data_IF_018676682965
#
_entry.id   IF_018676682965
#
_cell.length_a   1.000
_cell.length_b   1.000
_cell.length_c   1.000
_cell.angle_alpha   90.00
_cell.angle_beta   90.00
_cell.angle_gamma   90.00
#
_symmetry.space_group_name_H-M   'P 1'
#
loop_
_entity.id
_entity.type
_entity.pdbx_description
1 polymer ?
#
# COMPACT_ATOMS: atom_id res chain seq x y z
N UNK A 1 11.20 4.84 13.58
CA UNK A 1 9.98 3.74 13.61
C UNK A 1 9.22 4.90 14.83
N UNK A 2 8.73 6.15 14.40
CA UNK A 2 7.89 7.44 14.83
C UNK A 2 6.81 7.81 14.42
N UNK A 3 6.57 7.50 13.37
CA UNK A 3 5.18 7.72 12.38
C UNK A 3 3.85 7.42 12.95
N UNK A 4 3.54 5.90 12.81
CA UNK A 4 2.52 5.65 14.34
C UNK A 4 1.62 6.46 14.61
N UNK A 5 2.18 7.02 15.84
CA UNK A 5 1.84 7.28 16.92
C UNK A 5 1.04 8.77 17.10
N UNK A 6 1.20 9.47 15.94
CA UNK A 6 0.90 10.93 16.04
C UNK A 6 0.10 11.08 15.31
N UNK A 7 -0.86 10.25 14.08
CA UNK A 7 -2.11 10.60 13.36
C UNK A 7 -2.77 9.58 12.90
N UNK A 8 -4.27 9.41 13.03
CA UNK A 8 -5.47 8.23 12.82
C UNK A 8 -4.41 8.17 10.94
N UNK A 9 -3.59 7.15 10.92
CA UNK A 9 -3.07 6.73 9.59
C UNK A 9 -3.90 5.51 9.83
N UNK A 10 -4.94 4.43 8.88
CA UNK A 10 -5.20 3.70 8.65
C UNK A 10 -4.15 2.86 8.18
N UNK A 11 -3.96 1.35 8.81
CA UNK A 11 -2.80 0.32 8.74
C UNK A 11 -2.62 0.30 7.02
N UNK A 12 -2.77 0.35 6.19
CA UNK A 12 -3.10 0.34 4.85
C UNK A 12 -2.05 1.21 4.64
N UNK A 13 -2.39 2.32 5.08
CA UNK A 13 -1.60 3.78 4.79
C UNK A 13 -0.05 3.17 5.32
N UNK A 14 -0.09 3.03 6.44
CA UNK A 14 1.62 2.59 7.15
C UNK A 14 1.96 1.94 6.66
N UNK A 15 1.23 0.44 5.99
CA UNK A 15 2.29 -0.55 5.01
C UNK A 15 2.12 -0.15 3.81
N UNK A 16 1.64 1.18 3.14
CA UNK A 16 1.96 1.66 1.72
C UNK A 16 3.19 2.28 2.24
N UNK A 17 3.54 3.62 3.49
CA UNK A 17 4.72 4.32 3.50
C UNK A 17 6.23 3.28 3.56
N UNK A 18 5.75 2.42 4.80
CA UNK A 18 6.59 1.39 4.80
C UNK A 18 7.52 0.66 3.67
N UNK A 19 6.32 0.06 2.79
CA UNK A 19 7.11 -0.57 1.55
C UNK A 19 7.68 0.45 0.86
N UNK A 20 6.89 1.86 0.64
CA UNK A 20 7.86 2.41 -0.12
C UNK A 20 9.13 2.84 0.21
N UNK A 21 9.09 3.32 1.22
CA UNK A 21 10.48 3.25 2.02
C UNK A 21 11.28 2.22 1.73
N UNK A 22 10.90 1.03 1.74
CA UNK A 22 11.70 -0.01 1.22
C UNK A 22 12.21 -0.17 -0.29
N UNK A 23 11.63 -0.17 -0.70
CA UNK A 23 11.26 0.23 -1.75
C UNK A 23 12.65 1.20 -3.06
N UNK A 24 12.17 2.42 -2.54
CA UNK A 24 13.30 3.23 -2.16
C UNK A 24 14.99 3.34 -1.81
N UNK A 25 14.95 2.91 -0.71
CA UNK A 25 15.89 2.27 0.11
C UNK A 25 16.39 0.98 -0.89
N UNK A 26 16.20 0.13 -1.11
CA UNK A 26 16.41 -0.89 -1.85
C UNK A 26 17.09 -1.16 -2.91
N UNK A 27 16.47 -0.54 -3.93
CA UNK A 27 16.71 -0.28 -4.92
C UNK A 27 16.32 -1.76 -6.27
N UNK A 28 15.36 -2.52 -5.34
CA UNK A 28 14.96 -3.57 -6.02
C UNK A 28 13.49 -3.20 -6.46
N UNK A 29 13.15 -2.10 -7.49
CA UNK A 29 12.13 -1.85 -7.84
C UNK A 29 12.48 -2.47 -9.38
N UNK A 30 11.37 -3.68 -9.62
CA UNK A 30 11.23 -3.95 -10.95
C UNK A 30 10.05 -2.83 -11.90
N UNK A 31 10.39 -2.80 -12.97
CA UNK A 31 9.47 -2.12 -13.39
C UNK A 31 7.62 -2.30 -13.69
N UNK A 32 7.66 -3.53 -12.98
CA UNK A 32 5.88 -3.94 -12.82
C UNK A 32 5.58 -3.24 -11.28
N UNK A 33 6.58 -2.91 -10.26
CA UNK A 33 6.55 -2.12 -9.28
C UNK A 33 6.09 -1.32 -9.22
N UNK A 34 7.13 -0.45 -10.16
CA UNK A 34 7.07 0.97 -10.28
C UNK A 34 5.58 1.22 -10.83
N UNK A 35 5.50 0.52 -11.76
CA UNK A 35 4.25 0.61 -12.26
C UNK A 35 2.75 0.78 -11.62
N UNK A 36 2.77 -0.14 -10.87
CA UNK A 36 1.88 -0.71 -9.39
C UNK A 36 1.78 0.37 -8.84
N UNK A 37 3.29 1.49 -8.32
CA UNK A 37 2.11 2.68 -7.65
C UNK A 37 2.06 4.00 -8.20
N UNK A 38 3.06 3.61 -9.58
CA UNK A 38 2.11 4.84 -10.29
C UNK A 38 0.53 5.06 -10.57
N UNK A 39 0.06 3.83 -10.49
CA UNK A 39 -1.50 3.13 -10.77
C UNK A 39 -2.01 3.76 -9.72
N UNK A 40 -1.60 3.51 -9.06
CA UNK A 40 -2.31 3.76 -7.49
C UNK A 40 -1.93 5.29 -7.29
N UNK A 41 -1.07 5.88 -7.42
CA UNK A 41 -0.93 7.26 -7.25
C UNK A 41 -2.41 8.12 -8.15
N UNK A 42 -1.87 7.82 -9.29
CA UNK A 42 -3.41 7.90 -9.79
C UNK A 42 -4.76 7.30 -10.31
N UNK A 43 -5.25 7.03 -8.51
CA UNK A 43 -6.25 5.83 -8.30
C UNK A 43 -6.44 4.77 -9.40
N UNK A 44 -5.96 4.49 -9.88
CA UNK A 44 -6.41 3.55 -10.80
C UNK A 44 -6.21 2.25 -10.84
N UNK A 45 -6.79 1.34 -11.01
CA UNK A 45 -6.66 -0.58 -10.77
C UNK A 45 -6.60 -0.29 -8.99
N UNK A 46 -7.05 0.29 -8.42
CA UNK A 46 -7.47 0.61 -6.71
C UNK A 46 -8.52 -0.38 -6.47
N UNK A 47 -8.58 -1.17 -5.71
CA UNK A 47 -9.49 -1.61 -5.35
C UNK A 47 -9.69 -1.25 -3.51
N UNK A 48 -11.29 -1.07 -3.00
CA UNK A 48 -11.84 -0.75 -1.89
C UNK A 48 -12.23 -1.38 -0.98
N UNK A 49 -11.90 -2.26 0.04
CA UNK A 49 -12.72 -3.19 0.71
C UNK A 49 -13.05 -2.11 2.52
N UNK A 50 -14.86 -2.51 2.56
CA UNK A 50 -15.31 -1.79 3.79
C UNK A 50 -14.77 -2.52 5.23
N UNK A 51 -14.64 -3.52 5.09
CA UNK A 51 -14.30 -4.20 6.27
C UNK A 51 -12.86 -5.15 5.93
N UNK A 52 -12.32 -5.69 7.29
CA UNK A 52 -11.48 -6.90 6.93
C UNK A 52 -12.36 -8.14 6.15
N UNK A 53 -13.20 -8.55 6.20
CA UNK A 53 -13.91 -9.59 6.12
C UNK A 53 -14.29 -9.30 4.16
N UNK A 54 -14.30 -8.51 4.06
CA UNK A 54 -15.00 -7.72 2.55
C UNK A 54 -13.43 -8.03 1.77
N UNK A 55 -12.00 -7.61 2.59
CA UNK A 55 -10.95 -7.60 1.86
C UNK A 55 -10.61 -8.91 1.67
N UNK A 56 -10.71 -10.44 2.84
CA UNK A 56 -10.23 -11.46 2.82
C UNK A 56 -10.61 -12.36 1.64
N UNK A 57 -11.99 -11.71 1.56
CA UNK A 57 -13.29 -12.20 0.30
C UNK A 57 -13.10 -12.12 -1.21
N UNK A 58 -12.45 -10.58 -1.33
CA UNK A 58 -11.82 -9.98 -2.75
C UNK A 58 -10.53 -10.46 -2.72
N UNK A 59 -9.68 -10.62 -1.74
CA UNK A 59 -8.59 -11.41 -1.78
C UNK A 59 -8.03 -12.82 -2.30
N UNK A 60 -9.45 -13.63 -2.23
CA UNK A 60 -9.62 -15.19 -2.32
C UNK A 60 -8.95 -15.97 -1.54
N UNK A 61 -8.43 -15.92 0.02
CA UNK A 61 -7.38 -16.11 0.78
C UNK A 61 -8.62 -16.17 1.94
#
# INVERSE_FOLDING_TARGET
MAIAKRKYRPASQILRDLIRVYVENNKISNKEMLETFHKTDSNEDVFYAENIADLIKQLDI
#
